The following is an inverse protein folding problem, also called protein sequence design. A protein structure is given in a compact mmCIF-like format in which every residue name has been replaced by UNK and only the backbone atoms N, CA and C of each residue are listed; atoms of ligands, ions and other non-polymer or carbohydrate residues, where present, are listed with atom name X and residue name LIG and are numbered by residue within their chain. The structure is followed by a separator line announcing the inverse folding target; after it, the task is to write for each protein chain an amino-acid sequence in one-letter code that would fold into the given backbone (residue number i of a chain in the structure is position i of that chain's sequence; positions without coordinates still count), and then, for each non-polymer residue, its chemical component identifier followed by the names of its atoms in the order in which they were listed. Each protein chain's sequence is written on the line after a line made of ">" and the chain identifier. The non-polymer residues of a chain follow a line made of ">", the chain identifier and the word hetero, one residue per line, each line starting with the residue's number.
data_IF_496178944696
#
_entry.id   IF_496178944696
#
_cell.length_a   1.000
_cell.length_b   1.000
_cell.length_c   1.000
_cell.angle_alpha   90.00
_cell.angle_beta   90.00
_cell.angle_gamma   90.00
#
_symmetry.space_group_name_H-M   'P 1'
#
loop_
_entity.id
_entity.type
_entity.pdbx_description
1 polymer ?
#
# COMPACT_ATOMS: atom_id res chain seq x y z
N UNK A 1 -17.01 -4.62 6.90
CA UNK A 1 -15.98 -5.28 7.24
C UNK A 1 -15.78 -6.61 6.32
N UNK A 2 -14.85 -6.40 5.21
CA UNK A 2 -14.22 -7.77 4.52
C UNK A 2 -13.97 -8.96 5.75
N UNK A 3 -14.65 -9.80 5.82
CA UNK A 3 -14.48 -11.08 6.44
C UNK A 3 -12.62 -11.67 6.13
N UNK A 4 -11.93 -11.27 5.89
CA UNK A 4 -10.71 -11.95 5.23
C UNK A 4 -9.87 -11.70 6.40
N UNK A 5 -9.61 -10.04 7.10
CA UNK A 5 -8.87 -9.87 8.25
C UNK A 5 -9.56 -10.53 9.53
N UNK A 6 -10.95 -10.29 9.92
CA UNK A 6 -11.55 -10.10 10.85
C UNK A 6 -11.33 -12.00 11.62
N UNK A 7 -10.40 -12.98 10.83
CA UNK A 7 -10.70 -14.64 11.36
C UNK A 7 -9.08 -14.87 10.66
N UNK A 8 -8.30 -14.04 10.57
CA UNK A 8 -6.77 -14.71 10.16
C UNK A 8 -5.92 -15.55 11.41
N UNK A 9 -6.28 -14.58 12.46
CA UNK A 9 -5.52 -15.12 13.98
C UNK A 9 -4.04 -14.94 13.88
N UNK A 10 -3.52 -14.85 12.71
CA UNK A 10 -1.55 -14.77 12.28
C UNK A 10 -1.53 -15.08 10.63
N UNK A 11 -0.22 -14.71 10.59
CA UNK A 11 0.16 -14.72 9.32
C UNK A 11 -0.26 -16.12 8.34
N UNK A 12 -1.21 -15.95 7.71
CA UNK A 12 -1.35 -16.95 6.53
C UNK A 12 -1.77 -16.26 5.18
N UNK A 13 -1.91 -17.53 4.36
CA UNK A 13 -2.20 -17.06 2.85
C UNK A 13 -3.83 -16.02 3.03
N UNK A 14 -4.57 -16.11 3.67
CA UNK A 14 -5.95 -15.28 3.59
C UNK A 14 -5.35 -13.91 4.13
N UNK A 15 -4.27 -13.95 5.34
CA UNK A 15 -4.13 -12.43 6.13
C UNK A 15 -3.21 -11.82 4.38
N UNK A 16 -1.89 -12.91 4.04
CA UNK A 16 -1.42 -11.72 3.18
C UNK A 16 -2.36 -11.23 1.67
N UNK A 17 -3.32 -12.04 1.36
CA UNK A 17 -4.05 -11.77 0.15
C UNK A 17 -4.83 -10.16 0.66
N UNK A 18 -5.59 -10.40 2.12
CA UNK A 18 -5.64 -9.62 2.98
C UNK A 18 -5.14 -8.01 3.22
N UNK A 19 -4.47 -8.00 3.22
CA UNK A 19 -3.64 -6.67 3.72
C UNK A 19 -3.36 -5.49 3.32
N UNK A 20 -4.52 -4.56 3.30
CA UNK A 20 -5.08 -3.38 2.75
C UNK A 20 -5.58 -3.00 3.60
N UNK A 21 -6.10 -1.56 3.72
CA UNK A 21 -7.04 -1.00 4.60
C UNK A 21 -7.54 0.98 4.00
N UNK A 22 -8.61 1.57 3.88
CA UNK A 22 -8.57 2.83 3.26
C UNK A 22 -9.08 3.85 4.92
N UNK A 23 -8.50 4.71 4.48
CA UNK A 23 -8.74 5.75 6.13
C UNK A 23 -9.14 6.73 5.02
N UNK A 24 -10.38 7.55 5.75
CA UNK A 24 -11.07 8.47 5.33
C UNK A 24 -10.59 9.68 6.24
N UNK A 25 -9.87 10.65 5.70
CA UNK A 25 -9.42 11.95 6.44
C UNK A 25 -10.58 13.15 6.55
N UNK A 26 -11.25 13.24 8.35
CA UNK A 26 -11.83 14.51 7.81
C UNK A 26 -10.96 15.43 7.42
N UNK A 27 -11.85 16.71 6.83
CA UNK A 27 -11.57 18.04 6.93
C UNK A 27 -11.24 19.05 7.78
N UNK A 28 -9.75 19.65 7.55
CA UNK A 28 -9.13 20.70 9.10
C UNK A 28 -7.77 20.37 9.25
N UNK A 29 -7.99 19.24 9.05
CA UNK A 29 -5.98 18.82 9.79
C UNK A 29 -6.05 19.46 11.29
N UNK A 30 -4.68 19.75 11.43
CA UNK A 30 -4.40 20.96 12.70
C UNK A 30 -5.14 21.86 12.74
N UNK A 31 -5.43 22.56 12.21
CA UNK A 31 -5.34 24.21 12.14
C UNK A 31 -5.56 24.62 10.97
N UNK A 32 -6.97 24.06 9.94
CA UNK A 32 -7.19 24.29 8.63
C UNK A 32 -8.77 24.20 9.01
N UNK A 33 -9.09 24.25 7.50
CA UNK A 33 -10.69 23.96 6.13
C UNK A 33 -10.94 22.47 5.66
N UNK A 34 -9.84 22.69 4.75
CA UNK A 34 -9.28 21.98 3.55
C UNK A 34 -9.24 20.93 3.55
N UNK A 35 -10.03 19.82 2.69
CA UNK A 35 -9.26 17.99 2.73
C UNK A 35 -8.30 18.01 2.78
N UNK A 36 -7.62 16.66 2.64
CA UNK A 36 -6.32 16.27 2.50
C UNK A 36 -6.17 16.18 1.10
N UNK A 37 -6.71 15.91 0.12
CA UNK A 37 -6.63 16.06 -1.51
C UNK A 37 -6.50 17.05 -1.71
N UNK A 38 -7.52 18.32 -1.14
CA UNK A 38 -7.04 19.39 -1.75
C UNK A 38 -5.87 19.87 -1.15
N UNK A 39 -5.30 19.59 -0.27
CA UNK A 39 -4.07 20.38 0.20
C UNK A 39 -2.53 19.60 -0.04
N UNK A 40 -2.47 18.09 -0.18
CA UNK A 40 -1.55 17.44 -1.02
C UNK A 40 -1.78 16.80 -2.43
N UNK A 41 -2.75 17.03 -3.24
CA UNK A 41 -3.44 16.10 -4.18
C UNK A 41 -3.60 14.97 -4.10
N UNK A 42 -3.80 13.91 -4.95
CA UNK A 42 -4.38 12.35 -5.07
C UNK A 42 -3.31 11.74 -6.13
N UNK A 43 -3.11 10.63 -5.88
CA UNK A 43 -2.91 9.77 -7.09
C UNK A 43 -3.38 8.89 -7.65
N UNK A 44 -3.66 8.13 -8.38
CA UNK A 44 -4.47 7.29 -9.09
C UNK A 44 -4.52 5.89 -8.56
N UNK A 45 -5.74 5.38 -8.62
CA UNK A 45 -6.10 3.63 -8.18
C UNK A 45 -6.37 2.67 -9.21
N UNK A 46 -6.20 1.99 -9.03
CA UNK A 46 -5.81 0.54 -9.94
C UNK A 46 -5.78 -1.11 -9.04
N UNK A 47 -7.23 -1.88 -8.95
CA UNK A 47 -7.20 -2.56 -8.66
C UNK A 47 -6.96 -3.67 -9.94
N UNK A 48 -5.96 -3.56 -10.65
CA UNK A 48 -5.66 -4.50 -11.69
C UNK A 48 -4.80 -5.25 -11.49
N UNK A 49 -4.35 -6.58 -12.26
CA UNK A 49 -3.13 -7.41 -11.87
C UNK A 49 -2.06 -6.83 -12.83
N UNK A 50 -0.87 -7.02 -12.37
CA UNK A 50 0.70 -6.40 -12.54
C UNK A 50 0.96 -7.40 -13.37
N UNK A 51 1.55 -7.50 -14.52
CA UNK A 51 2.67 -8.66 -15.09
C UNK A 51 3.71 -8.52 -14.85
N UNK A 52 4.25 -9.65 -14.05
CA UNK A 52 5.92 -10.06 -13.90
C UNK A 52 6.75 -9.15 -14.74
N UNK A 53 7.74 -8.41 -13.94
CA UNK A 53 8.61 -7.91 -14.92
C UNK A 53 7.70 -6.19 -15.00
N UNK A 54 7.13 -6.23 -14.53
CA UNK A 54 6.32 -4.08 -14.38
C UNK A 54 7.79 -3.68 -13.46
N UNK A 55 8.08 -2.63 -14.18
CA UNK A 55 8.74 -2.04 -12.77
C UNK A 55 8.14 -0.88 -12.00
N UNK A 56 8.03 -1.40 -10.86
CA UNK A 56 7.26 -0.28 -9.82
C UNK A 56 8.28 0.38 -8.71
N UNK A 57 7.40 1.29 -8.03
CA UNK A 57 8.29 2.59 -7.01
C UNK A 57 7.71 1.98 -6.06
N UNK A 58 8.19 1.19 -4.49
CA UNK A 58 7.94 1.12 -3.32
C UNK A 58 7.85 2.31 -2.43
N UNK A 59 7.43 3.16 -1.98
CA UNK A 59 7.35 4.23 -0.92
C UNK A 59 7.24 3.51 0.38
N UNK A 60 8.30 4.06 1.54
CA UNK A 60 7.51 4.17 2.57
C UNK A 60 8.60 4.84 3.67
N UNK A 61 8.03 5.25 5.22
CA UNK A 61 9.03 5.44 6.30
C UNK A 61 9.80 4.24 6.91
N UNK A 62 10.45 3.47 6.35
CA UNK A 62 11.01 2.38 7.42
C UNK A 62 12.06 3.07 8.71
N UNK A 63 11.68 2.42 9.98
CA UNK A 63 11.84 2.58 11.06
C UNK A 63 13.08 1.57 12.06
N UNK A 64 13.58 0.84 11.43
CA UNK A 64 14.53 -0.03 11.95
C UNK A 64 15.88 -0.36 11.47
N UNK A 65 16.24 -0.90 12.10
CA UNK A 65 17.68 -1.08 11.29
C UNK A 65 18.79 0.10 11.58
N UNK A 66 18.81 0.46 10.21
CA UNK A 66 19.48 1.19 9.56
C UNK A 66 19.02 2.83 9.75
N UNK A 67 17.18 2.35 9.56
CA UNK A 67 16.41 3.69 9.69
C UNK A 67 15.72 4.12 10.86
N UNK A 68 15.83 5.45 10.91
CA UNK A 68 14.97 5.87 11.69
C UNK A 68 13.26 6.44 11.72
N UNK A 69 12.79 6.29 10.96
CA UNK A 69 11.15 6.45 10.58
C UNK A 69 11.02 7.97 10.03
N UNK A 70 11.93 8.97 9.91
CA UNK A 70 11.84 9.88 9.27
C UNK A 70 12.38 10.18 8.36
N UNK A 71 12.07 9.48 7.46
CA UNK A 71 12.92 9.97 6.31
C UNK A 71 12.11 9.17 5.16
N UNK A 72 11.59 9.57 4.13
CA UNK A 72 10.78 8.46 3.06
C UNK A 72 12.01 7.88 2.64
N UNK A 73 11.75 6.69 2.43
CA UNK A 73 12.49 5.63 1.42
C UNK A 73 12.08 5.39 0.03
N UNK A 74 12.34 4.88 -0.63
CA UNK A 74 11.92 3.81 -1.66
C UNK A 74 12.58 2.88 -2.33
N UNK A 75 12.18 2.01 -3.08
CA UNK A 75 12.65 0.74 -3.90
C UNK A 75 12.06 0.52 -5.14
N UNK A 76 12.90 0.80 -6.12
CA UNK A 76 12.25 0.55 -7.30
C UNK A 76 13.04 -0.49 -8.54
N UNK A 77 12.44 -1.16 -9.32
CA UNK A 77 12.53 -2.62 -9.87
C UNK A 77 11.47 -3.25 -10.07
N UNK A 78 11.48 -4.23 -11.37
CA UNK A 78 10.61 -5.02 -11.89
C UNK A 78 10.02 -5.94 -10.38
N UNK A 79 8.97 -6.55 -10.58
CA UNK A 79 8.08 -7.07 -10.16
C UNK A 79 8.40 -8.52 -10.52
N UNK A 80 8.36 -9.64 -8.83
CA UNK A 80 8.28 -10.90 -9.35
C UNK A 80 6.54 -11.57 -8.72
N UNK A 81 6.67 -12.58 -8.79
CA UNK A 81 5.54 -13.54 -8.14
C UNK A 81 6.07 -13.92 -6.55
N UNK A 82 5.31 -14.22 -5.40
CA UNK A 82 5.84 -14.90 -4.33
C UNK A 82 5.02 -16.47 -4.50
N UNK A 83 6.29 -16.85 -4.90
CA UNK A 83 6.07 -18.49 -5.15
C UNK A 83 5.52 -19.13 -3.45
N UNK A 84 6.03 -18.40 -2.06
CA UNK A 84 6.00 -19.07 -1.45
C UNK A 84 4.07 -18.84 -0.88
N UNK A 85 3.89 -17.78 -1.05
CA UNK A 85 2.69 -17.28 -1.23
C UNK A 85 1.84 -17.91 -2.23
N UNK A 86 1.98 -18.80 -3.36
CA UNK A 86 1.24 -19.55 -4.37
C UNK A 86 0.80 -18.63 -5.52
N UNK A 87 1.64 -17.84 -5.77
CA UNK A 87 2.33 -16.70 -6.60
C UNK A 87 0.71 -15.70 -6.06
N UNK A 88 0.60 -15.05 -4.94
CA UNK A 88 -0.77 -14.68 -4.59
C UNK A 88 -0.74 -13.19 -4.69
N UNK A 89 0.49 -13.11 -4.46
CA UNK A 89 1.14 -11.55 -4.00
C UNK A 89 2.25 -11.00 -4.92
N UNK A 90 3.18 -9.82 -4.91
CA UNK A 90 4.07 -9.84 -5.69
C UNK A 90 5.28 -9.32 -4.86
N UNK A 91 6.51 -9.58 -5.30
CA UNK A 91 7.98 -9.93 -4.81
C UNK A 91 8.43 -8.36 -5.58
N UNK A 92 9.28 -7.61 -4.64
CA UNK A 92 9.87 -6.81 -5.01
C UNK A 92 11.28 -6.44 -4.14
N UNK A 93 12.47 -6.95 -4.82
CA UNK A 93 13.72 -6.71 -3.72
C UNK A 93 13.90 -5.46 -3.46
N UNK A 94 14.18 -5.37 -2.22
CA UNK A 94 13.94 -4.43 -1.23
C UNK A 94 13.98 -4.34 0.18
N UNK A 95 15.20 -3.40 0.51
CA UNK A 95 15.75 -3.20 2.13
C UNK A 95 15.12 -2.22 3.06
N UNK A 96 13.93 -2.05 2.72
CA UNK A 96 12.95 -0.97 4.14
C UNK A 96 12.58 -2.13 4.94
N UNK A 97 12.45 -1.67 5.97
CA UNK A 97 12.32 -2.51 7.53
C UNK A 97 10.82 -2.08 7.85
N UNK A 98 10.18 -2.73 8.65
CA UNK A 98 9.55 -2.51 9.43
C UNK A 98 9.18 -0.80 9.35
N UNK A 99 7.98 -0.37 9.87
CA UNK A 99 7.68 0.93 9.72
C UNK A 99 7.30 1.63 8.29
N UNK A 100 7.72 0.88 7.26
CA UNK A 100 6.99 0.78 6.06
C UNK A 100 6.23 0.25 5.61
N UNK A 101 5.52 -0.09 6.24
CA UNK A 101 4.26 -1.42 5.91
C UNK A 101 2.56 -0.26 5.15
N UNK A 102 2.25 -0.36 4.87
CA UNK A 102 1.23 0.50 4.20
C UNK A 102 1.65 1.77 3.13
N UNK A 103 3.03 1.42 2.94
CA UNK A 103 3.35 2.42 2.20
C UNK A 103 3.14 2.13 0.62
N UNK A 104 2.73 2.72 -0.14
CA UNK A 104 2.19 2.64 -1.84
C UNK A 104 3.18 1.81 -2.88
N UNK A 105 3.02 1.04 -3.57
CA UNK A 105 3.52 0.86 -4.87
C UNK A 105 2.77 1.52 -5.95
N UNK A 106 3.58 2.40 -6.54
CA UNK A 106 2.98 2.79 -7.86
C UNK A 106 3.98 1.92 -8.93
N UNK A 107 2.88 1.96 -10.49
CA UNK A 107 3.40 1.79 -11.65
C UNK A 107 3.25 3.25 -12.61
N UNK A 108 4.91 3.36 -13.34
CA UNK A 108 4.49 4.28 -13.94
C UNK A 108 4.19 5.81 -13.36
N UNK A 109 5.47 5.97 -12.13
CA UNK A 109 5.37 6.75 -11.10
C UNK A 109 6.48 8.09 -12.09
N UNK A 110 6.47 9.15 -11.61
CA UNK A 110 6.91 10.52 -12.50
C UNK A 110 8.04 10.69 -11.21
N UNK A 111 8.71 10.16 -11.49
CA UNK A 111 10.18 10.62 -10.45
C UNK A 111 10.38 12.14 -10.43
N UNK A 112 10.23 12.55 -11.62
CA UNK A 112 10.80 14.14 -12.36
C UNK A 112 9.53 14.81 -11.21
N UNK A 113 8.50 14.54 -11.75
CA UNK A 113 7.58 15.37 -10.99
C UNK A 113 7.25 15.44 -9.54
N UNK A 114 7.12 13.63 -9.34
CA UNK A 114 6.31 13.14 -7.57
C UNK A 114 5.12 13.42 -7.41
N UNK A 115 4.48 13.81 -8.54
CA UNK A 115 2.66 14.20 -8.47
C UNK A 115 2.15 13.17 -9.38
N UNK A 116 2.50 12.04 -10.05
CA UNK A 116 1.35 11.00 -11.04
C UNK A 116 2.03 9.91 -10.75
N UNK A 117 1.30 8.85 -11.00
CA UNK A 117 1.26 7.43 -11.16
C UNK A 117 0.25 6.74 -10.45
N UNK A 118 -0.02 5.60 -10.87
CA UNK A 118 -0.99 4.91 -10.14
C UNK A 118 -0.59 3.54 -9.07
N UNK A 119 -1.18 3.53 -7.72
CA UNK A 119 -1.28 2.90 -6.90
C UNK A 119 -1.27 1.62 -6.94
N UNK A 120 -1.50 0.24 -7.07
CA UNK A 120 -1.70 -1.20 -7.36
C UNK A 120 -1.27 -1.97 -6.48
N UNK A 121 -0.36 -1.62 -5.17
CA UNK A 121 0.23 -2.38 -4.27
C UNK A 121 0.36 -2.12 -2.88
N UNK A 122 1.09 -2.17 -1.91
CA UNK A 122 1.58 -1.61 -0.91
C UNK A 122 2.79 -2.69 -0.06
N UNK A 123 3.32 -2.02 0.64
CA UNK A 123 4.15 -3.01 1.54
C UNK A 123 3.53 -3.40 2.72
N UNK A 124 3.64 -4.64 2.47
CA UNK A 124 2.61 -5.58 2.96
C UNK A 124 3.50 -6.55 3.99
N UNK A 125 4.40 -7.17 3.69
CA UNK A 125 5.39 -8.27 4.63
C UNK A 125 6.91 -8.98 4.25
N UNK A 126 7.46 -8.91 4.36
CA UNK A 126 9.01 -9.46 4.45
C UNK A 126 8.81 -11.27 4.84
N UNK A 127 10.07 -12.00 4.24
CA UNK A 127 10.48 -12.99 4.77
C UNK A 127 11.64 -13.23 5.50
N UNK A 128 12.30 -13.84 6.53
CA UNK A 128 13.31 -14.03 7.67
C UNK A 128 14.26 -14.07 6.71
N UNK A 129 15.14 -13.45 6.20
CA UNK A 129 16.70 -14.31 5.75
C UNK A 129 16.16 -13.72 4.03
N UNK A 130 15.16 -12.90 3.60
CA UNK A 130 15.38 -12.24 2.52
C UNK A 130 15.12 -11.31 2.49
N UNK A 131 15.82 -10.26 1.77
CA UNK A 131 15.24 -8.53 1.20
C UNK A 131 15.00 -8.53 0.39
N UNK A 132 13.62 -8.87 0.22
CA UNK A 132 12.21 -8.26 -0.91
C UNK A 132 10.84 -8.14 0.29
N UNK A 133 10.93 -7.47 -0.28
CA UNK A 133 9.24 -6.73 0.08
C UNK A 133 7.77 -7.27 -0.83
N UNK A 134 6.65 -7.55 -0.19
CA UNK A 134 6.11 -8.23 -0.37
C UNK A 134 4.33 -7.69 -0.42
N UNK A 135 3.71 -7.12 -1.74
CA UNK A 135 2.37 -6.72 -1.48
C UNK A 135 1.65 -7.35 -2.00
N UNK A 136 0.03 -7.23 -1.17
CA UNK A 136 -1.08 -7.89 -1.88
C UNK A 136 -1.59 -7.48 -2.88
N UNK A 137 -1.79 -8.82 -4.23
CA UNK A 137 -2.57 -8.08 -5.62
C UNK A 137 -3.73 -7.76 -5.34
N UNK A 138 -4.20 -6.51 -5.53
CA UNK A 138 -5.33 -5.42 -5.37
C UNK A 138 -6.71 -6.15 -6.32
N UNK A 139 -7.51 -6.59 -5.73
CA UNK A 139 -8.80 -7.35 -6.25
C UNK A 139 -10.21 -6.81 -6.36
N UNK A 140 -11.20 -7.42 -6.73
CA UNK A 140 -12.32 -6.55 -6.87
C UNK A 140 -12.63 -5.98 -5.03
N UNK A 141 -12.72 -6.93 -4.08
CA UNK A 141 -12.42 -6.78 -2.77
C UNK A 141 -11.84 -5.40 -2.54
N UNK A 142 -10.68 -5.15 -2.55
CA UNK A 142 -9.72 -4.44 -2.65
C UNK A 142 -10.71 -2.75 -3.13
N UNK A 143 -11.10 -3.36 -4.39
CA UNK A 143 -11.90 -2.16 -5.06
C UNK A 143 -13.22 -1.48 -4.59
N UNK A 144 -14.19 -2.62 -4.13
CA UNK A 144 -15.10 -2.55 -3.41
C UNK A 144 -14.96 -1.16 -2.18
N UNK A 145 -13.97 -1.90 -1.30
CA UNK A 145 -13.63 -1.18 0.26
C UNK A 145 -12.87 0.41 -0.45
N UNK A 146 -12.09 0.66 -1.67
CA UNK A 146 -11.97 1.92 -1.82
C UNK A 146 -13.47 2.50 -2.44
N UNK A 147 -14.29 2.15 -3.16
CA UNK A 147 -15.21 2.89 -3.63
C UNK A 147 -16.25 3.20 -2.19
N UNK A 148 -16.44 1.93 -1.31
CA UNK A 148 -16.88 2.16 0.27
C UNK A 148 -16.51 3.65 0.61
N UNK A 149 -15.27 3.95 0.75
CA UNK A 149 -14.41 4.63 1.27
C UNK A 149 -14.72 6.00 0.67
N UNK A 150 -14.10 5.78 -0.95
CA UNK A 150 -14.32 6.91 -1.55
C UNK A 150 -15.61 7.58 -1.26
N UNK A 151 -16.73 6.95 -0.93
CA UNK A 151 -18.16 7.86 -0.85
C UNK A 151 -18.75 7.97 0.33
N UNK A 152 -18.26 7.74 1.86
CA UNK A 152 -17.97 8.24 3.17
C UNK A 152 -17.91 9.46 2.61
N UNK A 153 -18.98 10.19 2.86
CA UNK A 153 -18.44 12.01 3.51
C UNK A 153 -19.24 11.69 4.74
N UNK A 154 -17.73 11.93 5.59
CA UNK A 154 -17.63 12.23 7.20
C UNK A 154 -16.76 13.60 7.67
N UNK A 155 -17.06 13.79 8.54
CA UNK A 155 -16.35 15.06 9.06
C UNK A 155 -15.32 14.36 10.45
N UNK A 156 -15.26 12.92 10.26
CA UNK A 156 -14.33 12.11 11.57
C UNK A 156 -13.77 11.39 10.68
N UNK A 157 -12.41 11.38 10.91
CA UNK A 157 -12.14 10.15 10.56
C UNK A 157 -12.34 8.74 10.95
N UNK A 158 -12.22 7.96 9.83
CA UNK A 158 -12.74 6.69 9.67
C UNK A 158 -12.17 5.20 9.04
N UNK A 159 -11.97 4.44 9.36
CA UNK A 159 -11.04 3.48 8.59
C UNK A 159 -12.12 2.68 8.25
N UNK A 160 -12.17 2.34 7.01
CA UNK A 160 -12.70 1.38 6.06
C UNK A 160 -12.03 -0.26 5.29
N UNK A 161 -12.27 -1.19 5.90
CA UNK A 161 -12.32 -2.98 5.60
C UNK A 161 -13.18 -3.60 5.03
#
# INVERSE_FOLDING_TARGET
>A
MNRGFATAGGFNTQATHYDWGFAVVGAGGKSGTASLEATVGTFDYAASSMSGGTTVDAFGYPAAQKYHGSDLIYCEGPIGFDALAGNGTYKLACGMTGGSSGGPWFSGFDSATGNSGTIRSLNSYGYSGQSNMYGPKFNTDTSNTYGAANNTNTTSNTIVN
#
